data_IF_907181794440
#
_entry.id   IF_907181794440
#
_cell.length_a   1.000
_cell.length_b   1.000
_cell.length_c   1.000
_cell.angle_alpha   90.00
_cell.angle_beta   90.00
_cell.angle_gamma   90.00
#
_symmetry.space_group_name_H-M   'P 1'
#
loop_
_entity.id
_entity.type
_entity.pdbx_description
1 polymer ?
#
# COMPACT_ATOMS: atom_id res chain seq x y z
N UNK A 1 10.19 -21.40 44.27
CA UNK A 1 9.61 -21.81 42.86
C UNK A 1 9.41 -20.51 42.19
N UNK A 2 9.93 -20.39 41.25
CA UNK A 2 10.16 -19.05 40.47
C UNK A 2 8.57 -18.57 39.49
N UNK A 3 7.95 -18.06 40.13
CA UNK A 3 6.84 -17.37 39.35
C UNK A 3 7.22 -17.08 37.99
N UNK A 4 7.02 -17.61 36.57
CA UNK A 4 6.83 -16.49 35.59
C UNK A 4 5.53 -16.00 35.20
N UNK A 5 5.87 -14.51 34.87
CA UNK A 5 4.80 -13.47 34.34
C UNK A 5 4.75 -13.96 33.14
N UNK A 6 3.91 -14.17 32.44
CA UNK A 6 3.35 -13.60 31.63
C UNK A 6 2.78 -12.23 30.87
N UNK A 7 2.89 -12.10 29.69
CA UNK A 7 2.54 -10.88 29.22
C UNK A 7 1.90 -10.86 28.15
N UNK A 8 0.73 -10.20 27.66
CA UNK A 8 0.15 -9.79 25.98
C UNK A 8 1.12 -8.74 25.81
N UNK A 9 1.00 -9.07 23.89
CA UNK A 9 1.69 -8.08 23.21
C UNK A 9 0.48 -7.93 21.83
N UNK A 10 0.83 -6.76 21.30
CA UNK A 10 -0.31 -6.80 19.65
C UNK A 10 0.55 -6.65 18.90
N UNK A 11 0.69 -7.17 17.79
CA UNK A 11 1.33 -6.60 16.50
C UNK A 11 0.23 -6.08 15.60
N UNK A 12 1.52 -4.96 15.17
CA UNK A 12 0.03 -3.81 14.55
C UNK A 12 0.96 -4.39 13.02
N UNK A 13 -0.14 -5.01 12.20
CA UNK A 13 0.49 -4.71 11.02
C UNK A 13 0.33 -3.14 10.15
N UNK A 14 1.39 -2.87 10.07
CA UNK A 14 1.32 -1.54 9.21
C UNK A 14 1.93 -2.01 7.50
N UNK A 15 0.96 -1.52 7.00
CA UNK A 15 1.78 -1.79 5.48
C UNK A 15 3.18 -1.00 4.98
N UNK A 16 4.16 -1.32 4.13
CA UNK A 16 5.08 -0.10 3.94
C UNK A 16 5.40 0.27 2.64
N UNK A 17 4.59 -0.80 2.02
CA UNK A 17 4.25 0.09 0.63
C UNK A 17 2.96 -0.14 0.18
N UNK A 18 2.67 0.27 -1.07
CA UNK A 18 1.78 -0.81 -2.27
C UNK A 18 1.90 -1.22 -3.84
N UNK A 19 1.85 -2.17 -4.23
CA UNK A 19 1.92 -2.40 -5.52
C UNK A 19 0.88 -2.26 -6.17
N UNK A 20 1.13 -1.59 -7.53
CA UNK A 20 0.05 -1.31 -8.41
C UNK A 20 0.78 -2.00 -9.99
N UNK A 21 -0.34 -2.54 -10.60
CA UNK A 21 0.17 -2.68 -12.04
C UNK A 21 -0.59 -1.87 -13.21
N UNK A 22 0.49 -1.40 -13.65
CA UNK A 22 -0.28 -0.37 -15.28
C UNK A 22 -1.33 -0.94 -15.34
N UNK A 23 -2.42 -0.54 -16.02
CA UNK A 23 -3.52 -1.18 -16.90
C UNK A 23 -2.76 -0.68 -18.74
N UNK A 24 -1.75 0.03 -18.73
CA UNK A 24 -1.74 0.16 -20.39
C UNK A 24 -0.50 -0.03 -20.93
N UNK A 25 0.50 -0.68 -20.16
CA UNK A 25 1.95 -1.38 -20.05
C UNK A 25 2.29 -2.73 -19.35
N UNK A 26 1.58 -3.06 -18.55
CA UNK A 26 1.52 -4.31 -17.85
C UNK A 26 2.22 -4.49 -16.49
N UNK A 27 3.42 -3.05 -16.70
CA UNK A 27 4.23 -3.17 -15.74
C UNK A 27 3.99 -2.80 -14.22
N UNK A 28 4.47 -4.07 -13.19
CA UNK A 28 3.98 -3.75 -12.39
C UNK A 28 5.71 -2.95 -11.86
N UNK A 29 4.86 -2.05 -10.87
CA UNK A 29 5.84 -1.12 -9.87
C UNK A 29 5.55 -1.04 -8.36
N UNK A 30 6.08 0.12 -7.28
CA UNK A 30 5.66 -0.05 -5.87
C UNK A 30 5.86 1.22 -5.34
N UNK A 31 4.92 1.99 -4.72
CA UNK A 31 4.99 2.80 -3.88
C UNK A 31 5.14 2.97 -2.56
N UNK A 32 5.63 4.07 -2.17
CA UNK A 32 6.19 4.03 -0.79
C UNK A 32 4.68 4.01 -0.04
N UNK A 33 4.20 3.89 0.84
CA UNK A 33 3.24 4.57 1.95
C UNK A 33 2.87 6.21 1.80
N UNK A 34 3.99 6.85 1.71
CA UNK A 34 4.06 8.46 2.06
C UNK A 34 3.27 8.78 0.29
N UNK A 35 4.00 8.13 -0.63
CA UNK A 35 4.31 8.46 -1.92
C UNK A 35 2.42 7.62 -2.38
N UNK A 36 1.89 7.09 -1.53
CA UNK A 36 0.48 6.35 -2.19
C UNK A 36 -0.43 7.25 -0.99
N UNK A 37 -0.15 7.69 -0.35
CA UNK A 37 -1.05 8.65 0.31
C UNK A 37 -0.99 9.43 -0.09
N UNK A 38 -0.34 10.55 -0.52
CA UNK A 38 0.22 11.85 -1.30
C UNK A 38 -0.69 11.94 -2.43
N UNK A 39 -1.13 10.64 -3.10
CA UNK A 39 -1.22 10.56 -4.58
C UNK A 39 -3.18 10.19 -4.46
N UNK A 40 -3.48 9.11 -3.83
CA UNK A 40 -4.69 8.15 -3.58
C UNK A 40 -5.10 9.06 -1.87
N UNK A 41 -4.71 9.69 -1.13
CA UNK A 41 -5.14 9.91 0.11
C UNK A 41 -4.89 8.18 1.31
N UNK A 42 -6.45 8.33 1.32
CA UNK A 42 -7.03 6.80 2.34
C UNK A 42 -6.11 5.58 1.29
N UNK A 43 -5.34 4.95 1.78
CA UNK A 43 -4.84 4.16 1.17
C UNK A 43 -5.70 2.37 1.49
N UNK A 44 -6.52 2.51 2.18
CA UNK A 44 -7.40 1.59 2.33
C UNK A 44 -9.10 2.63 1.69
N UNK A 45 -9.23 3.01 1.27
CA UNK A 45 -10.18 3.57 0.47
C UNK A 45 -9.61 4.44 -0.57
N UNK A 46 -8.97 4.14 -1.24
CA UNK A 46 -7.61 4.57 -2.40
C UNK A 46 -9.00 5.86 -3.15
N UNK A 47 -8.98 6.75 -3.61
CA UNK A 47 -9.41 7.05 -4.31
C UNK A 47 -8.31 8.53 -5.24
N UNK A 48 -8.36 8.07 -6.22
CA UNK A 48 -7.00 8.82 -7.00
C UNK A 48 -6.14 8.25 -8.20
N UNK A 49 -5.38 9.32 -8.80
CA UNK A 49 -4.89 9.24 -10.16
C UNK A 49 -3.44 8.70 -9.99
N UNK A 50 -2.65 8.15 -10.61
CA UNK A 50 -1.26 8.00 -10.04
C UNK A 50 -0.60 7.43 -12.03
N UNK A 51 0.89 7.83 -12.14
CA UNK A 51 1.01 8.62 -12.99
C UNK A 51 2.09 7.04 -13.16
N UNK A 52 1.73 6.32 -13.97
CA UNK A 52 2.96 5.38 -14.36
C UNK A 52 4.55 5.53 -14.58
N UNK A 53 5.04 5.15 -14.43
CA UNK A 53 6.98 5.73 -14.08
C UNK A 53 6.84 4.96 -15.39
N UNK A 54 6.75 3.92 -16.43
CA UNK A 54 7.65 3.43 -17.29
C UNK A 54 6.27 3.90 -18.70
N UNK A 55 5.68 4.36 -18.72
CA UNK A 55 4.75 4.49 -19.52
C UNK A 55 4.00 5.69 -19.67
N UNK A 56 4.22 6.37 -18.97
CA UNK A 56 3.52 7.99 -18.16
C UNK A 56 1.86 8.25 -18.71
N UNK A 57 1.29 7.11 -18.29
CA UNK A 57 0.18 7.40 -18.58
C UNK A 57 -0.68 7.35 -17.10
N UNK A 58 -1.45 8.12 -16.72
CA UNK A 58 -2.39 7.93 -15.75
C UNK A 58 -3.61 7.62 -15.65
N UNK A 59 -3.85 7.00 -14.19
CA UNK A 59 -4.80 5.74 -14.36
C UNK A 59 -5.48 6.06 -12.66
N UNK A 60 -7.12 5.67 -12.70
CA UNK A 60 -7.72 5.98 -11.55
C UNK A 60 -7.13 4.79 -10.65
N UNK A 61 -7.12 4.65 -9.46
CA UNK A 61 -7.12 3.64 -8.02
C UNK A 61 -8.55 3.55 -7.34
N UNK A 62 -9.16 2.71 -7.55
CA UNK A 62 -10.48 2.48 -7.10
C UNK A 62 -10.38 1.43 -6.06
N UNK A 63 -9.09 1.03 -5.67
CA UNK A 63 -9.60 -0.77 -4.80
C UNK A 63 -8.06 -0.76 -4.43
N UNK A 64 -8.62 -1.93 -3.69
CA UNK A 64 -6.61 -2.43 -2.98
C UNK A 64 -7.12 -3.73 -2.57
N UNK A 65 -6.50 -4.81 -2.44
CA UNK A 65 -6.08 -6.58 -1.73
C UNK A 65 -4.78 -6.20 -1.15
N UNK A 66 -4.75 -7.12 0.31
CA UNK A 66 -4.10 -7.53 0.69
C UNK A 66 -2.90 -9.11 0.26
N UNK A 67 -1.96 -8.39 0.21
CA UNK A 67 -1.44 -9.76 -0.12
C UNK A 67 -0.72 -10.67 1.08
#
# INVERSE_FOLDING_TARGET
>A
MNKKLSVEYTIVQCPSHITVTCPHCEEEFTLSLEEAESRVGDIFDPIGDIECPECKEEFEVSGWELD
#
